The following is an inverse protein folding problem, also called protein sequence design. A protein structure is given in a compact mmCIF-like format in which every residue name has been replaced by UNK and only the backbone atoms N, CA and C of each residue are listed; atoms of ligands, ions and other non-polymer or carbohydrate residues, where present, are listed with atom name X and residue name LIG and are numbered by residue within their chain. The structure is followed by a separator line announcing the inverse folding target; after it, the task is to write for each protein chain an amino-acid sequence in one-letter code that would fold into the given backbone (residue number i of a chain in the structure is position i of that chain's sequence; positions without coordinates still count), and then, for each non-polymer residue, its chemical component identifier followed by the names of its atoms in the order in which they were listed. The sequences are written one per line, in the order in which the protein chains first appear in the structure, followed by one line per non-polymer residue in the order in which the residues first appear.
data_IF_730831512174
#
_entry.id   IF_730831512174
#
_cell.length_a   1.000
_cell.length_b   1.000
_cell.length_c   1.000
_cell.angle_alpha   90.00
_cell.angle_beta   90.00
_cell.angle_gamma   90.00
#
_symmetry.space_group_name_H-M   'P 1'
#
loop_
_entity.id
_entity.type
_entity.pdbx_description
1 polymer ?
#
# COMPACT_ATOMS: atom_id res chain seq x y z
N UNK A 1 10.10 84.73 44.27
CA UNK A 1 9.65 84.44 43.24
C UNK A 1 10.64 84.53 42.01
N UNK A 2 10.81 83.25 41.55
CA UNK A 2 10.92 82.27 40.84
C UNK A 2 11.84 83.07 39.01
N UNK A 3 13.12 82.01 38.34
CA UNK A 3 13.22 80.73 38.07
C UNK A 3 14.52 81.03 37.49
N UNK A 4 15.57 79.67 37.18
CA UNK A 4 16.25 78.74 36.64
C UNK A 4 16.14 78.71 35.29
N UNK A 5 17.25 78.95 34.71
CA UNK A 5 17.09 77.83 33.11
C UNK A 5 19.14 78.20 32.69
N UNK A 6 19.55 77.22 33.22
CA UNK A 6 19.70 75.47 32.74
C UNK A 6 20.25 75.99 31.08
N UNK A 7 22.16 75.86 30.96
CA UNK A 7 23.16 76.15 29.96
C UNK A 7 22.79 74.74 29.47
N UNK A 8 22.06 74.51 28.21
CA UNK A 8 22.40 73.35 27.19
C UNK A 8 23.50 73.17 26.52
N UNK A 9 24.56 72.49 26.52
CA UNK A 9 25.64 72.44 25.66
C UNK A 9 25.57 71.13 24.33
N UNK A 10 26.05 71.96 23.64
CA UNK A 10 25.88 71.32 22.24
C UNK A 10 26.38 70.29 22.01
N UNK A 11 26.13 68.59 21.63
CA UNK A 11 26.53 67.89 21.83
C UNK A 11 27.60 67.96 20.05
N UNK A 12 28.10 67.01 20.83
CA UNK A 12 29.77 66.72 19.40
C UNK A 12 29.09 66.22 18.00
N UNK A 13 29.77 65.98 17.07
CA UNK A 13 29.23 65.94 15.87
C UNK A 13 29.48 64.07 15.50
N UNK A 14 30.41 63.36 16.72
CA UNK A 14 30.95 62.61 16.71
C UNK A 14 30.31 61.44 16.87
N UNK A 15 29.42 61.76 17.67
CA UNK A 15 28.63 60.79 18.68
C UNK A 15 27.09 60.82 17.93
N UNK A 16 26.74 61.53 16.92
CA UNK A 16 25.81 61.57 15.67
C UNK A 16 25.92 60.43 14.41
N UNK A 17 27.10 60.39 14.76
CA UNK A 17 27.35 58.89 13.69
C UNK A 17 27.17 57.55 13.79
N UNK A 18 27.51 57.05 15.05
CA UNK A 18 27.33 56.14 16.51
C UNK A 18 25.70 55.52 16.63
N UNK A 19 25.16 56.93 16.50
CA UNK A 19 23.67 56.99 17.29
C UNK A 19 23.17 56.48 15.62
N UNK A 20 23.46 57.13 14.51
CA UNK A 20 23.21 56.21 12.86
C UNK A 20 23.50 55.29 12.69
N UNK A 21 24.41 54.25 13.25
CA UNK A 21 24.76 52.89 12.57
C UNK A 21 24.48 52.14 13.99
N UNK A 22 24.04 52.76 15.19
CA UNK A 22 23.06 51.81 16.36
C UNK A 22 21.65 51.85 15.85
N UNK A 23 20.78 52.92 14.96
CA UNK A 23 19.59 52.63 14.15
C UNK A 23 19.05 52.14 13.35
N UNK A 24 20.56 51.60 12.36
CA UNK A 24 20.53 50.87 11.26
C UNK A 24 20.14 49.09 11.64
N UNK A 25 20.90 48.58 12.89
CA UNK A 25 21.01 47.65 13.30
C UNK A 25 19.74 46.44 13.99
N UNK A 26 18.59 48.01 14.00
CA UNK A 26 17.44 47.49 14.61
C UNK A 26 15.93 47.32 13.46
N UNK A 27 16.21 46.99 12.04
CA UNK A 27 15.28 47.55 11.16
C UNK A 27 15.07 45.79 9.87
N UNK A 28 16.28 44.95 10.44
CA UNK A 28 16.36 43.75 9.94
C UNK A 28 15.43 42.37 10.31
N UNK A 29 14.47 42.20 11.54
CA UNK A 29 13.69 41.58 12.23
C UNK A 29 12.48 41.05 12.27
N UNK A 30 11.79 42.05 11.37
CA UNK A 30 10.23 42.14 10.85
C UNK A 30 9.70 41.65 9.84
N UNK A 31 10.73 40.45 8.86
CA UNK A 31 10.06 39.46 7.48
C UNK A 31 10.35 38.17 7.74
N UNK A 32 10.25 37.42 9.33
CA UNK A 32 10.01 36.49 8.97
C UNK A 32 8.25 36.04 10.12
N UNK A 33 7.33 35.25 8.99
CA UNK A 33 6.06 35.41 9.40
C UNK A 33 5.26 35.57 8.24
N UNK A 34 5.72 35.37 7.04
CA UNK A 34 4.66 35.49 6.06
C UNK A 34 4.58 33.93 5.86
N UNK A 35 5.05 32.87 6.23
CA UNK A 35 4.86 31.49 6.21
C UNK A 35 3.23 31.14 5.75
N UNK A 36 3.04 31.63 4.52
CA UNK A 36 1.23 30.91 4.40
C UNK A 36 1.14 29.29 5.03
N UNK A 37 0.21 28.94 5.63
CA UNK A 37 0.16 27.71 6.38
C UNK A 37 -0.06 26.67 5.29
N UNK A 38 0.94 25.68 5.64
CA UNK A 38 1.30 24.40 4.50
C UNK A 38 -0.20 24.29 4.07
N UNK A 39 -0.39 24.12 2.77
CA UNK A 39 -1.53 23.94 2.08
C UNK A 39 -2.65 22.87 2.25
N UNK A 40 -3.69 23.14 3.40
CA UNK A 40 -4.21 21.67 3.39
C UNK A 40 -4.36 20.98 2.70
N UNK A 41 -3.45 19.75 2.47
CA UNK A 41 -3.63 18.72 1.68
C UNK A 41 -5.08 17.73 1.45
N UNK A 42 -6.03 18.54 0.98
CA UNK A 42 -7.22 17.75 0.80
C UNK A 42 -7.24 16.09 1.06
N UNK A 43 -6.89 15.43 1.76
CA UNK A 43 -6.50 13.94 1.49
C UNK A 43 -8.06 13.27 1.71
N UNK A 44 -8.70 12.96 0.39
CA UNK A 44 -9.32 12.08 0.54
C UNK A 44 -9.47 10.71 0.69
N UNK A 45 -9.72 10.20 2.10
CA UNK A 45 -9.05 9.03 2.86
C UNK A 45 -10.14 8.34 2.27
N UNK A 46 -10.41 7.46 1.19
CA UNK A 46 -11.59 6.24 1.17
C UNK A 46 -10.34 5.62 1.85
N UNK A 47 -10.41 5.02 3.19
CA UNK A 47 -9.92 3.60 3.27
C UNK A 47 -10.44 2.69 3.12
N UNK A 48 -10.42 1.93 2.30
CA UNK A 48 -10.93 0.49 1.86
C UNK A 48 -9.61 -0.34 2.58
N UNK A 49 -9.77 -0.51 3.95
CA UNK A 49 -9.95 -1.82 4.79
C UNK A 49 -9.15 -3.06 3.88
N UNK A 50 -9.52 -3.19 2.83
CA UNK A 50 -10.07 -4.51 2.11
C UNK A 50 -9.02 -4.59 0.78
N UNK A 51 -8.12 -3.54 0.44
CA UNK A 51 -7.45 -3.58 -0.40
C UNK A 51 -5.88 -4.40 -0.16
N UNK A 52 -5.03 -5.38 -0.89
CA UNK A 52 -3.99 -5.95 -0.83
C UNK A 52 -2.81 -5.15 -0.80
N UNK A 53 -3.11 -3.89 -1.43
CA UNK A 53 -1.79 -2.72 -1.63
C UNK A 53 -1.89 -1.15 -1.47
N UNK A 54 -1.46 -0.34 -0.42
CA UNK A 54 -1.82 0.73 0.04
C UNK A 54 -0.99 1.85 -0.44
N UNK A 55 -1.21 2.65 -1.74
CA UNK A 55 -1.15 3.36 -1.99
C UNK A 55 -0.58 4.83 -1.07
N UNK A 56 -1.17 4.92 0.05
CA UNK A 56 -1.07 6.16 1.26
C UNK A 56 0.51 5.49 1.49
N UNK A 57 0.52 4.47 1.71
CA UNK A 57 2.08 3.79 2.47
C UNK A 57 3.03 4.35 1.26
N UNK A 58 2.44 3.49 0.44
CA UNK A 58 3.52 3.80 -1.10
C UNK A 58 3.68 5.21 -1.19
N UNK A 59 2.99 5.88 -0.88
CA UNK A 59 3.33 7.37 -1.47
C UNK A 59 4.28 7.98 -0.84
N UNK A 60 4.42 7.32 1.35
CA UNK A 60 5.18 7.62 1.82
C UNK A 60 6.61 7.44 1.82
N UNK A 61 6.94 6.44 0.93
CA UNK A 61 8.46 5.43 0.22
C UNK A 61 9.08 6.04 -0.63
N UNK A 62 7.31 6.55 -1.54
CA UNK A 62 8.07 7.29 -2.85
C UNK A 62 8.95 8.29 -2.47
N UNK A 63 8.37 9.35 -2.21
CA UNK A 63 9.03 10.67 -1.11
C UNK A 63 10.18 10.23 -0.63
N UNK A 64 10.63 9.58 0.07
CA UNK A 64 12.26 9.39 0.71
C UNK A 64 12.87 8.03 0.22
N UNK A 65 12.40 7.13 -1.09
CA UNK A 65 13.11 6.84 -2.18
C UNK A 65 14.13 7.97 -2.38
N UNK A 66 15.54 6.79 -3.25
CA UNK A 66 16.58 7.76 -4.01
C UNK A 66 16.37 7.77 -5.86
N UNK A 67 15.83 6.26 -5.72
CA UNK A 67 15.77 5.65 -6.95
C UNK A 67 14.32 4.72 -7.23
N UNK A 68 14.57 3.97 -8.18
CA UNK A 68 13.46 3.22 -8.17
C UNK A 68 13.61 1.25 -7.78
N UNK A 69 14.97 1.61 -7.51
CA UNK A 69 15.13 0.17 -6.57
C UNK A 69 15.11 0.49 -5.30
N UNK A 70 15.33 1.29 -4.35
CA UNK A 70 15.34 1.53 -2.92
C UNK A 70 13.73 1.65 -2.91
N UNK A 71 12.99 2.18 -3.90
CA UNK A 71 11.59 1.82 -3.94
C UNK A 71 10.90 0.44 -4.01
N UNK A 72 11.34 -0.18 -4.79
CA UNK A 72 11.15 -1.89 -4.96
C UNK A 72 11.58 -2.60 -3.88
N UNK A 73 12.51 -2.28 -3.54
CA UNK A 73 13.00 -2.50 -1.82
C UNK A 73 11.81 -2.66 -0.83
N UNK A 74 11.67 -0.89 -0.41
CA UNK A 74 10.59 -0.45 0.49
C UNK A 74 8.67 -1.40 0.21
N UNK A 75 8.83 -1.27 -0.83
CA UNK A 75 7.60 -1.99 -1.41
C UNK A 75 7.12 -3.76 -1.03
N UNK A 76 8.12 -4.28 -1.16
CA UNK A 76 8.55 -5.47 -0.82
C UNK A 76 9.11 -5.55 0.56
N UNK A 77 9.32 -5.06 1.54
CA UNK A 77 9.70 -5.01 2.98
C UNK A 77 8.07 -5.55 3.69
N UNK A 78 8.15 -6.46 4.34
CA UNK A 78 6.76 -6.55 5.44
C UNK A 78 7.43 -5.62 6.47
N UNK A 79 8.15 -5.29 6.82
CA UNK A 79 7.77 -3.86 7.78
C UNK A 79 7.05 -3.13 7.26
N UNK A 80 7.00 -2.56 6.03
CA UNK A 80 6.85 -1.57 6.07
C UNK A 80 5.19 -1.61 5.49
N UNK A 81 4.41 -2.81 5.76
CA UNK A 81 2.89 -3.14 5.44
C UNK A 81 2.34 -2.27 4.00
N UNK A 82 2.94 -2.37 2.82
CA UNK A 82 2.76 -1.56 1.89
C UNK A 82 1.93 -2.88 0.80
N UNK A 83 2.56 -3.99 0.92
CA UNK A 83 2.13 -4.96 -0.52
C UNK A 83 1.38 -6.40 0.86
N UNK A 84 0.49 -6.71 0.27
CA UNK A 84 0.00 -8.41 1.13
C UNK A 84 -1.08 -8.34 0.12
N UNK A 85 -0.23 -8.88 -1.72
CA UNK A 85 -1.19 -9.31 -2.48
C UNK A 85 -0.59 -10.59 -2.51
N UNK A 86 -1.54 -11.85 -2.91
CA UNK A 86 -1.42 -13.30 -3.29
C UNK A 86 -2.05 -13.00 -4.60
N UNK A 87 -1.34 -13.15 -5.39
CA UNK A 87 -2.02 -13.47 -7.11
C UNK A 87 -1.79 -14.53 -7.61
N UNK A 88 -1.09 -15.38 -7.44
CA UNK A 88 -0.51 -16.73 -7.56
C UNK A 88 -1.37 -17.50 -6.39
N UNK A 89 -2.09 -17.25 -5.16
CA UNK A 89 -2.73 -17.92 -4.36
C UNK A 89 -1.99 -18.81 -3.67
N UNK A 90 -0.81 -18.87 -3.36
CA UNK A 90 0.23 -19.62 -2.94
C UNK A 90 0.04 -19.33 -0.97
N UNK A 91 -0.38 -18.57 -0.12
CA UNK A 91 -0.46 -17.86 1.07
C UNK A 91 0.52 -17.16 1.39
N UNK A 92 1.52 -16.85 0.56
CA UNK A 92 2.28 -16.10 0.31
C UNK A 92 1.95 -14.84 0.06
N UNK A 93 3.12 -13.42 0.04
CA UNK A 93 2.84 -12.33 -0.54
C UNK A 93 3.86 -12.30 -1.92
N UNK A 94 3.35 -11.70 -2.65
CA UNK A 94 3.91 -11.88 -3.76
C UNK A 94 5.06 -10.67 -4.06
N UNK A 95 5.95 -10.91 -4.79
CA UNK A 95 7.03 -9.78 -5.46
C UNK A 95 6.65 -8.81 -6.38
N UNK A 96 6.57 -7.58 -5.82
CA UNK A 96 6.39 -6.67 -6.63
C UNK A 96 7.25 -6.09 -7.27
N UNK A 97 7.65 -5.67 -8.77
CA UNK A 97 8.53 -4.91 -9.19
C UNK A 97 8.35 -3.54 -9.58
N UNK A 98 8.94 -3.01 -9.49
CA UNK A 98 9.23 -1.00 -9.99
C UNK A 98 9.63 -1.17 -11.08
N UNK A 99 9.26 -0.96 -12.29
CA UNK A 99 9.79 -0.86 -13.62
C UNK A 99 9.70 0.83 -14.01
N UNK A 100 10.38 1.00 -14.83
CA UNK A 100 9.98 2.69 -15.81
C UNK A 100 9.41 2.09 -16.64
N UNK A 101 8.52 2.54 -17.34
CA UNK A 101 7.65 2.54 -18.14
C UNK A 101 8.10 3.47 -19.39
N UNK A 102 8.35 4.66 -19.36
CA UNK A 102 8.23 5.65 -19.76
C UNK A 102 9.06 7.15 -19.26
N UNK A 103 9.71 8.34 -19.38
CA UNK A 103 10.08 9.63 -18.78
C UNK A 103 8.92 9.88 -17.95
N UNK A 104 9.33 9.81 -16.47
CA UNK A 104 8.59 10.06 -15.38
C UNK A 104 7.44 9.57 -14.86
N UNK A 105 7.93 7.97 -15.58
CA UNK A 105 6.61 6.67 -15.16
C UNK A 105 7.03 5.88 -14.53
N UNK A 106 6.88 5.27 -12.88
CA UNK A 106 7.32 3.96 -12.87
C UNK A 106 5.37 3.51 -12.99
N UNK A 107 5.88 1.71 -12.71
CA UNK A 107 4.95 1.19 -12.62
C UNK A 107 5.40 0.05 -11.63
N UNK A 108 4.43 -0.22 -10.43
CA UNK A 108 4.32 -1.61 -10.00
C UNK A 108 3.65 -2.52 -10.46
N UNK A 109 4.62 -3.54 -10.69
CA UNK A 109 4.07 -4.87 -12.22
C UNK A 109 4.34 -6.12 -10.71
N UNK A 110 3.43 -7.11 -11.03
CA UNK A 110 3.49 -8.54 -10.71
C UNK A 110 3.63 -9.71 -11.78
N UNK A 111 4.84 -10.27 -11.75
CA UNK A 111 4.93 -10.99 -13.03
C UNK A 111 4.78 -12.53 -12.89
N UNK A 112 3.94 -13.33 -11.63
CA UNK A 112 3.41 -14.15 -11.35
C UNK A 112 2.66 -14.58 -12.58
N UNK A 113 2.00 -14.02 -13.54
CA UNK A 113 1.08 -14.55 -14.89
C UNK A 113 2.16 -15.18 -15.96
N UNK A 114 1.74 -16.07 -16.17
CA UNK A 114 2.39 -16.71 -17.14
C UNK A 114 2.55 -16.29 -18.38
N UNK A 115 1.75 -15.26 -18.70
CA UNK A 115 1.06 -14.65 -20.03
C UNK A 115 0.87 -13.24 -19.97
N UNK A 116 0.73 -12.48 -18.85
CA UNK A 116 1.13 -11.45 -18.53
C UNK A 116 1.40 -10.53 -17.43
N UNK A 117 2.12 -9.28 -17.50
CA UNK A 117 2.07 -8.71 -16.32
C UNK A 117 1.31 -8.41 -15.90
N UNK A 118 0.96 -8.21 -14.15
CA UNK A 118 -0.08 -7.72 -13.74
C UNK A 118 0.12 -6.02 -13.40
N UNK A 119 -0.36 -5.01 -13.71
CA UNK A 119 -0.29 -3.85 -13.10
C UNK A 119 -1.03 -3.39 -11.68
N UNK A 120 -0.36 -3.09 -10.49
CA UNK A 120 -0.88 -2.82 -9.22
C UNK A 120 -0.75 -1.61 -8.99
N UNK A 121 -0.11 -0.57 -9.24
CA UNK A 121 0.05 0.53 -9.34
C UNK A 121 0.98 1.42 -10.47
N UNK A 122 0.83 2.67 -10.70
CA UNK A 122 1.41 3.71 -11.30
C UNK A 122 1.64 4.59 -11.19
N UNK A 123 2.83 5.11 -11.28
CA UNK A 123 3.34 6.23 -10.23
C UNK A 123 4.09 7.09 -11.47
N UNK A 124 3.48 8.54 -11.53
CA UNK A 124 3.61 9.58 -12.63
C UNK A 124 4.20 10.47 -12.19
N UNK A 125 4.86 11.08 -12.34
CA UNK A 125 5.76 12.68 -12.39
C UNK A 125 5.82 13.69 -13.75
N UNK A 126 5.25 14.48 -13.43
CA UNK A 126 4.92 16.00 -14.04
C UNK A 126 5.81 17.09 -13.66
N UNK A 127 6.56 17.55 -14.15
CA UNK A 127 6.98 18.52 -13.94
C UNK A 127 6.55 19.98 -14.00
N UNK A 128 6.32 20.91 -13.44
CA UNK A 128 5.89 22.20 -14.05
C UNK A 128 7.36 22.89 -14.73
N UNK A 129 6.69 23.33 -15.80
CA UNK A 129 8.07 24.34 -16.75
C UNK A 129 7.69 25.39 -16.27
N UNK A 130 7.52 26.09 -15.79
CA UNK A 130 7.41 27.68 -15.01
C UNK A 130 7.76 27.78 -13.63
N UNK A 131 7.94 26.59 -13.21
CA UNK A 131 8.28 26.53 -11.69
C UNK A 131 8.98 25.77 -11.52
N UNK A 132 9.95 25.21 -10.07
CA UNK A 132 11.11 24.71 -9.66
C UNK A 132 10.72 23.18 -9.10
N UNK A 133 8.88 23.09 -9.70
CA UNK A 133 8.16 21.94 -8.95
C UNK A 133 7.57 20.84 -9.61
N UNK A 134 7.48 19.63 -9.64
CA UNK A 134 7.04 18.26 -10.34
C UNK A 134 5.80 18.14 -9.10
N UNK A 135 4.35 17.95 -9.77
CA UNK A 135 3.28 16.92 -9.60
C UNK A 135 3.56 15.34 -9.59
N UNK A 136 3.38 14.72 -8.31
CA UNK A 136 3.31 13.39 -8.13
C UNK A 136 1.98 13.19 -7.98
N UNK A 137 1.56 11.81 -9.16
CA UNK A 137 0.32 11.12 -9.45
C UNK A 137 0.58 9.56 -9.03
N UNK A 138 0.18 9.19 -8.03
CA UNK A 138 0.35 7.60 -7.89
C UNK A 138 -1.38 7.10 -8.17
N UNK A 139 -1.38 6.53 -9.19
CA UNK A 139 -2.96 5.62 -9.27
C UNK A 139 -2.91 4.34 -8.78
N UNK A 140 -3.60 3.76 -7.93
CA UNK A 140 -3.62 2.38 -7.31
C UNK A 140 -4.56 1.96 -8.65
N UNK A 141 -4.89 0.38 -9.04
CA UNK A 141 -5.47 -0.47 -9.83
C UNK A 141 -6.32 -0.88 -8.69
N UNK A 142 -7.77 -0.61 -8.92
CA UNK A 142 -9.19 -0.68 -8.43
C UNK A 142 -8.89 -2.21 -7.56
N UNK A 143 -8.51 -3.02 -8.71
CA UNK A 143 -8.74 -4.60 -8.48
C UNK A 143 -8.04 -4.88 -7.39
N UNK A 144 -6.52 -4.51 -6.88
CA UNK A 144 -5.57 -4.92 -6.34
C UNK A 144 -5.19 -3.52 -5.34
N UNK A 145 -5.59 -2.61 -5.16
CA UNK A 145 -5.43 -1.30 -4.35
C UNK A 145 -6.85 -0.85 -3.77
N UNK A 146 -8.15 -1.16 -4.38
CA UNK A 146 -9.16 -0.91 -4.01
C UNK A 146 -9.42 0.67 -4.64
N UNK A 147 -10.89 0.73 -4.87
CA UNK A 147 -11.83 1.87 -5.47
C UNK A 147 -11.04 2.96 -5.00
N UNK A 148 -11.38 4.12 -5.76
CA UNK A 148 -10.61 5.22 -5.72
C UNK A 148 -9.37 5.69 -4.74
N UNK A 149 -8.30 4.46 -5.08
CA UNK A 149 -7.02 4.91 -4.37
C UNK A 149 -6.39 5.62 -5.23
N UNK A 150 -6.00 6.90 -4.88
CA UNK A 150 -4.92 7.65 -5.83
C UNK A 150 -4.49 8.44 -4.82
N UNK A 151 -3.36 9.28 -4.79
CA UNK A 151 -2.48 10.28 -4.14
C UNK A 151 -2.45 11.02 -4.84
N UNK A 152 -1.83 12.86 -4.95
CA UNK A 152 -1.54 13.65 -5.58
C UNK A 152 -0.86 14.41 -4.14
N UNK A 153 0.39 15.19 -5.24
CA UNK A 153 0.71 16.40 -4.16
C UNK A 153 2.00 16.80 -5.27
N UNK A 154 2.65 18.37 -4.71
CA UNK A 154 3.49 18.94 -5.45
C UNK A 154 4.64 18.88 -4.77
N UNK A 155 5.78 18.73 -5.10
CA UNK A 155 7.05 19.21 -4.41
C UNK A 155 8.45 19.72 -5.44
N UNK A 156 9.12 20.52 -4.69
CA UNK A 156 10.59 21.09 -5.10
C UNK A 156 11.33 19.95 -5.56
N UNK A 157 11.94 20.15 -6.75
CA UNK A 157 12.95 19.08 -6.92
C UNK A 157 14.41 19.28 -6.37
N UNK A 158 14.72 19.96 -5.25
CA UNK A 158 15.59 19.69 -3.91
C UNK A 158 15.49 18.98 -3.06
N UNK A 159 14.23 18.56 -2.79
CA UNK A 159 13.41 17.78 -1.65
C UNK A 159 13.25 16.35 -1.74
N UNK A 160 13.04 16.02 -2.88
CA UNK A 160 12.53 14.58 -3.20
C UNK A 160 13.88 13.93 -4.80
N UNK A 161 14.25 12.78 -4.10
CA UNK A 161 15.81 12.11 -4.32
C UNK A 161 14.94 11.19 -5.50
N UNK A 162 14.20 10.96 -5.36
CA UNK A 162 13.25 9.84 -6.37
C UNK A 162 13.21 10.63 -8.05
N UNK A 163 12.62 11.69 -7.45
CA UNK A 163 11.82 12.99 -8.57
C UNK A 163 13.16 13.26 -9.63
N UNK A 164 14.48 13.74 -8.25
CA UNK A 164 15.78 14.32 -9.72
C UNK A 164 16.69 12.73 -10.21
N UNK A 165 16.22 11.59 -10.02
CA UNK A 165 16.64 10.57 -11.02
C UNK A 165 15.78 10.94 -12.10
N UNK A 166 14.40 10.67 -11.60
CA UNK A 166 13.37 10.34 -12.70
C UNK A 166 13.42 11.46 -14.19
N UNK A 167 13.85 12.97 -13.37
CA UNK A 167 13.88 13.78 -14.38
C UNK A 167 15.14 14.20 -14.84
N UNK A 168 16.31 13.25 -14.62
CA UNK A 168 17.54 13.59 -14.80
C UNK A 168 17.58 12.62 -16.39
N UNK A 169 18.52 12.66 -17.54
CA UNK A 169 19.10 11.58 -18.17
C UNK A 169 19.70 10.31 -17.90
N UNK A 170 18.88 9.09 -17.75
CA UNK A 170 19.00 8.01 -17.41
C UNK A 170 18.43 6.94 -18.42
N UNK A 171 19.12 5.36 -17.99
CA UNK A 171 18.96 4.30 -19.02
C UNK A 171 17.14 4.26 -17.67
N UNK A 172 16.10 3.74 -18.26
CA UNK A 172 14.91 3.14 -17.77
C UNK A 172 15.58 2.13 -16.63
N UNK A 173 14.88 2.01 -15.41
CA UNK A 173 15.19 0.87 -14.47
C UNK A 173 14.09 0.04 -14.96
N UNK A 174 14.95 -1.33 -15.47
CA UNK A 174 14.22 -2.75 -15.24
C UNK A 174 15.31 -3.34 -14.24
N UNK A 175 13.65 -4.26 -13.23
CA UNK A 175 14.37 -5.15 -12.41
C UNK A 175 14.77 -6.19 -13.10
N UNK A 176 16.04 -6.75 -12.41
CA UNK A 176 16.83 -7.72 -13.33
C UNK A 176 15.93 -9.32 -12.59
N UNK A 177 14.88 -9.18 -11.25
CA UNK A 177 14.53 -10.27 -10.99
C UNK A 177 13.33 -10.47 -11.93
N UNK A 178 12.87 -11.79 -11.51
CA UNK A 178 11.50 -12.53 -12.19
C UNK A 178 10.90 -13.82 -11.44
N UNK A 179 9.74 -14.16 -11.50
CA UNK A 179 8.99 -14.71 -11.05
C UNK A 179 10.02 -16.53 -11.07
N UNK A 180 10.17 -16.94 -9.22
CA UNK A 180 10.92 -17.63 -9.19
C UNK A 180 12.50 -17.18 -8.69
N UNK A 181 12.63 -16.20 -9.72
CA UNK A 181 14.34 -15.59 -9.17
C UNK A 181 14.05 -14.05 -8.56
N UNK A 182 14.44 -14.14 -7.26
CA UNK A 182 13.62 -12.78 -5.96
C UNK A 182 15.73 -12.49 -5.74
N UNK A 183 15.14 -10.99 -5.54
CA UNK A 183 16.80 -10.88 -4.97
C UNK A 183 16.82 -10.95 -3.36
N UNK A 184 17.94 -11.26 -2.78
CA UNK A 184 18.34 -11.89 -1.62
C UNK A 184 17.69 -10.77 -0.56
N UNK A 185 17.12 -9.76 -0.23
CA UNK A 185 16.39 -8.89 0.60
C UNK A 185 14.83 -9.41 0.58
N UNK A 186 14.19 -9.76 -0.52
CA UNK A 186 13.36 -10.45 -0.85
C UNK A 186 12.98 -11.66 0.62
N UNK A 187 11.84 -11.63 1.78
CA UNK A 187 11.43 -12.71 1.86
C UNK A 187 10.33 -13.53 1.97
N UNK A 188 10.04 -14.66 1.52
CA UNK A 188 8.43 -14.74 1.50
C UNK A 188 7.83 -15.21 2.65
N UNK A 189 6.58 -13.75 3.24
CA UNK A 189 5.83 -14.12 4.35
C UNK A 189 4.40 -14.16 3.69
N UNK A 190 3.84 -14.32 4.49
CA UNK A 190 2.21 -15.15 4.31
C UNK A 190 1.63 -13.40 5.04
N UNK A 191 0.60 -13.78 3.69
CA UNK A 191 -0.43 -12.99 4.15
C UNK A 191 -0.80 -12.70 4.79
N UNK A 192 -1.25 -11.49 5.78
CA UNK A 192 -2.00 -10.65 6.72
C UNK A 192 -3.16 -10.97 6.84
N UNK A 193 -3.69 -10.58 5.55
CA UNK A 193 -5.52 -11.15 4.86
C UNK A 193 -5.38 -11.75 3.65
N UNK A 194 -6.30 -12.59 3.55
CA UNK A 194 -6.41 -13.21 2.40
C UNK A 194 -7.13 -11.71 0.93
N UNK A 195 -6.31 -11.37 1.11
CA UNK A 195 -7.04 -10.54 -0.28
C UNK A 195 -7.31 -11.03 -1.58
N UNK A 196 -8.38 -11.04 -1.90
CA UNK A 196 -9.31 -11.62 -2.93
C UNK A 196 -9.76 -10.26 -4.18
N UNK A 197 -9.18 -10.19 -5.01
CA UNK A 197 -9.13 -8.97 -6.12
C UNK A 197 -10.57 -9.43 -6.79
N UNK A 198 -11.40 -8.66 -6.84
CA UNK A 198 -12.68 -8.82 -7.53
C UNK A 198 -12.61 -9.13 -8.81
N UNK A 199 -11.73 -8.68 -9.95
CA UNK A 199 -11.56 -9.03 -11.20
C UNK A 199 -11.30 -10.63 -11.22
N UNK A 200 -11.41 -11.76 -10.85
CA UNK A 200 -11.29 -13.16 -11.40
C UNK A 200 -13.09 -12.58 -12.80
N UNK A 201 -12.38 -13.18 -14.04
CA UNK A 201 -13.90 -14.12 -14.72
C UNK A 201 -14.81 -14.81 -14.02
N UNK A 202 -14.39 -15.22 -13.05
CA UNK A 202 -15.44 -15.90 -12.04
C UNK A 202 -16.17 -14.83 -10.98
N UNK A 203 -16.25 -13.70 -11.10
CA UNK A 203 -17.45 -13.11 -10.48
C UNK A 203 -18.57 -12.46 -11.31
N UNK A 204 -19.15 -13.60 -11.90
CA UNK A 204 -20.16 -13.41 -12.22
C UNK A 204 -21.31 -13.00 -10.84
N UNK A 205 -21.64 -11.47 -10.76
CA UNK A 205 -22.83 -10.86 -10.20
C UNK A 205 -23.52 -11.75 -9.71
N UNK A 206 -22.77 -12.07 -8.42
CA UNK A 206 -23.18 -12.47 -6.84
C UNK A 206 -23.93 -11.37 -6.04
N UNK A 207 -24.72 -10.47 -6.63
CA UNK A 207 -25.66 -9.38 -5.94
C UNK A 207 -26.91 -10.51 -5.29
N UNK A 208 -26.62 -10.84 -4.40
CA UNK A 208 -27.78 -11.38 -2.99
C UNK A 208 -28.84 -10.18 -3.48
N UNK A 209 -29.64 -10.30 -4.20
CA UNK A 209 -31.04 -9.63 -4.38
C UNK A 209 -31.72 -10.87 -3.63
N UNK A 210 -31.88 -11.19 -2.25
CA UNK A 210 -33.08 -11.69 -1.51
C UNK A 210 -34.46 -11.33 -1.76
N UNK A 211 -34.69 -11.45 -3.06
CA UNK A 211 -35.81 -11.46 -3.58
C UNK A 211 -36.91 -12.73 -2.89
N UNK A 212 -37.92 -12.00 -2.17
CA UNK A 212 -38.97 -12.83 -1.26
C UNK A 212 -39.58 -13.01 -2.31
N UNK A 213 -39.75 -14.69 -2.49
CA UNK A 213 -40.54 -15.81 -3.53
C UNK A 213 -41.77 -15.68 -3.03
N UNK A 214 -42.80 -14.69 -3.59
CA UNK A 214 -44.26 -14.91 -2.94
C UNK A 214 -44.96 -16.34 -3.17
N UNK A 215 -44.31 -17.23 -3.83
CA UNK A 215 -45.08 -18.82 -3.72
C UNK A 215 -43.97 -19.70 -3.77
N UNK A 216 -43.24 -20.33 -2.98
CA UNK A 216 -42.27 -20.93 -2.85
C UNK A 216 -42.48 -22.32 -3.34
N UNK A 217 -41.92 -23.15 -3.94
CA UNK A 217 -42.16 -24.55 -4.29
C UNK A 217 -42.34 -25.41 -3.14
N UNK A 218 -43.15 -26.38 -3.06
CA UNK A 218 -42.66 -27.47 -2.12
C UNK A 218 -41.63 -27.95 -1.34
N UNK A 219 -40.83 -28.10 -2.65
CA UNK A 219 -39.23 -28.26 -1.56
C UNK A 219 -38.32 -27.53 -1.25
N UNK A 220 -38.52 -26.05 -1.87
CA UNK A 220 -38.20 -24.70 -1.19
C UNK A 220 -38.56 -24.44 0.02
N UNK A 221 -39.85 -25.04 0.68
CA UNK A 221 -40.46 -24.79 2.07
C UNK A 221 -39.59 -25.93 3.17
N UNK A 222 -39.64 -26.94 2.57
CA UNK A 222 -39.00 -28.05 3.21
C UNK A 222 -37.62 -27.66 3.97
N UNK A 223 -37.08 -26.52 3.17
CA UNK A 223 -35.67 -26.17 3.55
C UNK A 223 -35.91 -24.86 5.25
N UNK A 224 -37.19 -24.42 5.12
CA UNK A 224 -37.48 -23.42 5.53
C UNK A 224 -37.53 -23.68 7.36
N UNK A 225 -37.92 -25.13 7.77
CA UNK A 225 -38.74 -25.63 8.65
C UNK A 225 -37.18 -26.53 9.41
N UNK A 226 -35.87 -25.88 9.21
CA UNK A 226 -35.15 -26.35 10.13
C UNK A 226 -35.16 -26.12 11.48
N UNK A 227 -35.59 -26.27 12.44
CA UNK A 227 -34.93 -25.79 13.95
C UNK A 227 -34.13 -26.01 14.16
N UNK A 228 -33.56 -25.08 14.77
CA UNK A 228 -32.41 -24.85 15.71
C UNK A 228 -31.93 -26.18 16.64
N UNK A 229 -31.76 -26.79 15.94
CA UNK A 229 -30.57 -27.98 16.87
C UNK A 229 -29.52 -28.34 15.94
N UNK A 230 -28.56 -28.43 17.06
CA UNK A 230 -26.77 -28.54 16.45
C UNK A 230 -26.74 -30.32 16.06
N UNK A 231 -27.08 -30.26 14.75
CA UNK A 231 -26.49 -31.56 13.75
C UNK A 231 -25.17 -31.83 14.29
N UNK A 232 -24.73 -33.11 14.87
CA UNK A 232 -23.76 -33.59 15.30
C UNK A 232 -22.67 -33.24 13.75
N UNK A 233 -21.48 -33.27 13.40
CA UNK A 233 -20.99 -33.62 11.91
C UNK A 233 -20.55 -34.80 11.95
N UNK A 234 -21.32 -34.87 10.64
CA UNK A 234 -21.07 -36.54 10.22
C UNK A 234 -19.86 -36.52 9.56
N UNK A 235 -19.21 -37.35 10.07
CA UNK A 235 -18.05 -38.03 9.79
C UNK A 235 -17.75 -38.67 8.26
N UNK A 236 -16.52 -37.95 7.60
CA UNK A 236 -16.93 -38.86 6.33
C UNK A 236 -16.61 -40.33 6.45
N UNK A 237 -17.36 -41.24 5.72
CA UNK A 237 -17.28 -42.64 6.25
C UNK A 237 -16.43 -43.33 5.50
N UNK A 238 -15.69 -43.79 5.72
CA UNK A 238 -14.79 -44.84 4.88
C UNK A 238 -15.27 -46.32 5.08
N UNK A 239 -16.00 -46.37 3.48
CA UNK A 239 -16.24 -47.96 3.59
C UNK A 239 -15.26 -49.07 3.53
N UNK A 240 -15.29 -49.60 4.49
CA UNK A 240 -14.99 -51.26 4.37
C UNK A 240 -15.55 -52.09 4.04
N UNK A 241 -14.92 -52.82 3.51
CA UNK A 241 -15.95 -54.09 3.28
C UNK A 241 -16.40 -55.10 3.97
N UNK A 242 -17.67 -55.73 4.03
CA UNK A 242 -18.29 -56.93 4.74
C UNK A 242 -17.52 -57.82 4.40
N UNK A 243 -17.02 -58.82 5.62
CA UNK A 243 -16.99 -60.54 6.00
C UNK A 243 -17.03 -60.81 7.08
N UNK A 244 -18.68 -61.28 6.75
CA UNK A 244 -19.18 -62.83 7.47
C UNK A 244 -19.00 -62.83 8.94
N UNK A 245 -19.97 -62.55 9.72
CA UNK A 245 -20.18 -63.47 10.94
C UNK A 245 -20.06 -65.43 10.56
N UNK A 246 -19.54 -66.30 11.45
CA UNK A 246 -20.04 -67.48 11.39
C UNK A 246 -19.16 -68.37 12.62
N UNK A 247 -19.97 -68.39 13.66
CA UNK A 247 -19.56 -69.86 14.52
C UNK A 247 -18.82 -70.70 14.37
N UNK A 248 -18.11 -71.35 15.48
CA UNK A 248 -16.84 -72.11 15.71
C UNK A 248 -17.53 -73.61 15.39
N UNK A 249 -16.69 -74.51 15.65
CA UNK A 249 -16.54 -75.99 16.33
C UNK A 249 -14.94 -76.72 16.58
N UNK A 250 -15.08 -77.11 17.97
CA UNK A 250 -13.85 -77.86 18.64
C UNK A 250 -13.37 -79.10 17.78
N UNK A 251 -12.20 -79.11 18.26
CA UNK A 251 -11.56 -80.56 19.26
C UNK A 251 -10.96 -81.76 17.75
N UNK A 252 -9.72 -81.46 18.19
CA UNK A 252 -8.56 -82.88 18.17
C UNK A 252 -7.32 -82.45 16.94
N UNK A 253 -6.84 -83.10 16.98
CA UNK A 253 -5.46 -83.99 17.52
C UNK A 253 -4.09 -84.52 16.89
N UNK A 254 -3.28 -84.40 17.56
CA UNK A 254 -2.21 -85.09 17.62
C UNK A 254 -1.13 -85.30 15.93
N UNK A 255 0.06 -84.98 16.26
CA UNK A 255 0.95 -85.42 15.00
C UNK A 255 2.01 -85.28 14.88
N UNK A 256 3.48 -85.09 15.85
CA UNK A 256 4.88 -85.74 15.13
C UNK A 256 5.32 -84.46 14.27
N UNK A 257 6.93 -83.92 15.10
CA UNK A 257 7.96 -84.19 14.30
C UNK A 257 8.19 -84.71 12.91
N UNK A 258 9.00 -84.02 12.51
CA UNK A 258 10.69 -83.62 11.70
C UNK A 258 11.10 -82.99 11.93
#
# INVERSE_FOLDING_TARGET
MINKAAIAGKPSKNIMKKIFIALTGLVLLASACNQNPPQQNNVTIENNTTAGFDVNKLAQFVKTSTDPQTLEKAINNPANQINNLDLDKDGNIDYLKVQESDNNKLKVIDDVSTSESVTVASINVSPDNNSNTADLNIQGNPSYAGYNNYYHSSFTFTDFLLMSYLLRPHSYYMPMYHYGYYPSYYTRTRTYTTFRPTTSSAMSSRTSTRSSLSNPSRSQRSFGTRSSQPVRSGGFGSRSSSSRSGFGRSRGGFGRRR
#
